data_IF_631537551566
#
_entry.id   IF_631537551566
#
_cell.length_a   1.000
_cell.length_b   1.000
_cell.length_c   1.000
_cell.angle_alpha   90.00
_cell.angle_beta   90.00
_cell.angle_gamma   90.00
#
_symmetry.space_group_name_H-M   'P 1'
#
loop_
_entity.id
_entity.type
_entity.pdbx_description
1 polymer ?
#
# COMPACT_ATOMS: atom_id res chain seq x y z
N UNK A 1 -4.89 -33.14 0.30
CA UNK A 1 -5.63 -31.44 -0.03
C UNK A 1 -5.70 -31.53 -1.77
N UNK A 2 -6.65 -31.86 -1.58
CA UNK A 2 -6.72 -31.29 -3.42
C UNK A 2 -6.87 -30.03 -4.07
N UNK A 3 -5.80 -30.14 -4.73
CA UNK A 3 -5.42 -28.76 -5.21
C UNK A 3 -6.40 -28.73 -6.11
N UNK A 4 -7.47 -27.61 -6.10
CA UNK A 4 -8.72 -26.84 -6.70
C UNK A 4 -8.12 -25.57 -7.45
N UNK A 5 -7.93 -26.45 -9.10
CA UNK A 5 -7.20 -25.87 -10.44
C UNK A 5 -8.17 -25.41 -10.85
N UNK A 6 -8.09 -23.85 -10.78
CA UNK A 6 -9.00 -23.27 -11.35
C UNK A 6 -10.53 -22.18 -10.16
N UNK A 7 -10.07 -22.32 -9.19
CA UNK A 7 -11.81 -21.75 -8.31
C UNK A 7 -12.02 -20.60 -8.61
N UNK A 8 -11.21 -19.71 -9.28
CA UNK A 8 -11.87 -18.32 -9.31
C UNK A 8 -11.70 -18.02 -11.16
N UNK A 9 -12.87 -18.09 -11.84
CA UNK A 9 -13.02 -16.94 -12.80
C UNK A 9 -13.20 -15.68 -13.00
N UNK A 10 -13.90 -15.34 -11.99
CA UNK A 10 -14.52 -13.99 -11.78
C UNK A 10 -13.21 -13.28 -10.55
N UNK A 11 -12.75 -11.72 -11.44
CA UNK A 11 -12.01 -11.23 -10.27
C UNK A 11 -12.72 -10.75 -9.06
N UNK A 12 -14.14 -10.16 -9.03
CA UNK A 12 -14.56 -9.94 -8.08
C UNK A 12 -14.84 -11.56 -6.56
N UNK A 13 -14.56 -12.63 -7.50
CA UNK A 13 -15.11 -13.33 -6.59
C UNK A 13 -13.58 -13.96 -5.85
N UNK A 14 -12.55 -13.77 -6.61
CA UNK A 14 -10.98 -13.54 -5.80
C UNK A 14 -10.92 -12.72 -5.15
N UNK A 15 -11.33 -11.63 -5.42
CA UNK A 15 -10.95 -10.21 -4.74
C UNK A 15 -11.98 -10.45 -3.12
N UNK A 16 -13.05 -10.96 -3.04
CA UNK A 16 -13.92 -11.32 -2.24
C UNK A 16 -12.95 -12.47 -1.02
N UNK A 17 -12.51 -13.65 -1.54
CA UNK A 17 -11.82 -14.85 -1.16
C UNK A 17 -10.65 -13.88 -0.18
N UNK A 18 -9.84 -13.01 -0.87
CA UNK A 18 -8.55 -12.31 -0.90
C UNK A 18 -8.64 -11.19 0.57
N UNK A 19 -10.02 -10.75 0.54
CA UNK A 19 -10.06 -9.89 1.51
C UNK A 19 -10.58 -10.60 3.42
N UNK A 20 -11.64 -11.69 3.01
CA UNK A 20 -12.34 -12.42 4.04
C UNK A 20 -11.42 -13.22 4.69
N UNK A 21 -10.72 -14.18 3.50
CA UNK A 21 -10.31 -15.55 3.75
C UNK A 21 -8.82 -15.55 4.05
N UNK A 22 -8.70 -14.80 3.11
CA UNK A 22 -6.51 -14.20 3.00
C UNK A 22 -6.24 -13.09 4.61
N UNK A 23 -6.80 -11.88 4.03
CA UNK A 23 -6.30 -10.93 4.91
C UNK A 23 -7.36 -10.59 6.45
N UNK A 24 -8.01 -11.19 6.28
CA UNK A 24 -8.84 -10.89 7.49
C UNK A 24 -8.72 -12.42 8.46
N UNK A 25 -8.82 -13.65 7.94
CA UNK A 25 -8.68 -14.73 8.81
C UNK A 25 -7.10 -15.58 9.00
N UNK A 26 -6.51 -15.14 7.52
CA UNK A 26 -5.21 -15.87 8.20
C UNK A 26 -4.14 -15.04 8.45
N UNK A 27 -4.25 -13.57 7.64
CA UNK A 27 -2.81 -12.52 7.96
C UNK A 27 -3.75 -11.57 9.13
N UNK A 28 -4.44 -11.78 9.79
CA UNK A 28 -5.15 -10.79 10.96
C UNK A 28 -4.80 -9.44 10.29
N UNK A 29 -4.86 -8.90 9.15
CA UNK A 29 -4.55 -7.52 9.19
C UNK A 29 -5.25 -6.76 9.37
N UNK A 30 -4.61 -5.43 10.08
CA UNK A 30 -5.97 -4.42 10.69
C UNK A 30 -6.70 -3.59 9.56
N UNK A 31 -7.24 -2.85 10.34
CA UNK A 31 -8.29 -2.19 9.37
C UNK A 31 -7.72 -0.80 8.63
N UNK A 32 -6.62 -0.44 9.26
CA UNK A 32 -6.02 0.18 8.01
C UNK A 32 -5.61 -0.11 7.18
N UNK A 33 -4.86 -1.18 7.07
CA UNK A 33 -4.17 -2.24 6.00
C UNK A 33 -5.68 -2.33 5.16
N UNK A 34 -7.02 -3.55 5.63
CA UNK A 34 -8.19 -3.80 4.73
C UNK A 34 -8.67 -1.85 3.93
N UNK A 35 -8.24 -1.21 4.80
CA UNK A 35 -8.95 0.48 3.96
C UNK A 35 -8.28 0.72 2.78
N UNK A 36 -6.37 0.78 3.27
CA UNK A 36 -5.56 0.83 1.88
C UNK A 36 -5.80 -0.19 0.86
N UNK A 37 -5.84 -1.14 0.98
CA UNK A 37 -6.07 -1.85 0.29
C UNK A 37 -7.36 -1.86 -1.04
N UNK A 38 -8.47 -1.95 0.07
CA UNK A 38 -10.01 -1.67 -0.55
C UNK A 38 -9.95 -0.27 -1.54
N UNK A 39 -8.83 0.97 -1.04
CA UNK A 39 -8.93 1.71 -1.76
C UNK A 39 -8.01 1.57 -3.14
N UNK A 40 -7.14 0.70 -3.08
CA UNK A 40 -6.37 0.19 -3.91
C UNK A 40 -7.34 -0.25 -5.40
N UNK A 41 -8.13 -1.40 -5.06
CA UNK A 41 -9.08 -2.07 -5.89
C UNK A 41 -10.54 -1.40 -6.26
N UNK A 42 -10.63 -0.60 -5.51
CA UNK A 42 -11.69 0.82 -5.89
C UNK A 42 -11.01 1.14 -7.25
N UNK A 43 -9.72 2.16 -7.20
CA UNK A 43 -8.99 2.36 -8.46
C UNK A 43 -8.93 1.50 -9.45
N UNK A 44 -8.51 0.26 -9.00
CA UNK A 44 -8.40 -0.71 -10.45
C UNK A 44 -9.53 -0.98 -10.97
N UNK A 45 -10.76 -0.81 -10.17
CA UNK A 45 -11.96 -1.10 -10.79
C UNK A 45 -12.65 -0.51 -12.08
N UNK A 46 -12.39 1.45 -11.16
CA UNK A 46 -12.60 2.83 -11.81
C UNK A 46 -11.38 2.52 -12.88
N UNK A 47 -10.62 2.19 -13.02
CA UNK A 47 -9.42 1.96 -14.00
C UNK A 47 -9.92 1.34 -15.57
N UNK A 48 -10.46 -0.15 -14.75
CA UNK A 48 -10.86 -1.22 -15.77
C UNK A 48 -12.05 -0.36 -16.51
N UNK A 49 -12.93 0.10 -15.73
CA UNK A 49 -14.39 0.44 -16.14
C UNK A 49 -13.95 1.61 -17.49
N UNK A 50 -13.00 3.22 -17.18
CA UNK A 50 -13.17 3.93 -17.13
C UNK A 50 -12.09 3.58 -19.07
N UNK A 51 -11.25 3.34 -18.82
CA UNK A 51 -10.39 3.14 -19.39
C UNK A 51 -10.08 1.89 -20.58
N UNK A 52 -10.63 0.72 -20.13
CA UNK A 52 -10.65 -0.57 -20.59
C UNK A 52 -12.08 -0.75 -21.25
N UNK A 53 -13.30 0.20 -20.78
CA UNK A 53 -14.93 -0.27 -20.80
C UNK A 53 -15.07 -1.38 -20.64
N UNK A 54 -14.55 -2.29 -19.48
CA UNK A 54 -14.68 -3.18 -18.70
C UNK A 54 -15.16 -3.16 -17.48
N UNK A 55 -17.04 -3.35 -17.90
CA UNK A 55 -17.51 -3.63 -16.32
C UNK A 55 -17.34 -4.30 -15.00
N UNK A 56 -17.47 -3.95 -13.67
CA UNK A 56 -16.57 -4.64 -12.87
C UNK A 56 -17.21 -6.11 -12.90
N UNK A 57 -18.39 -6.46 -13.16
CA UNK A 57 -18.87 -7.49 -12.75
C UNK A 57 -18.12 -8.59 -14.27
N UNK A 58 -17.52 -7.85 -15.26
CA UNK A 58 -17.02 -8.79 -16.66
C UNK A 58 -15.38 -8.67 -16.45
N UNK A 59 -14.94 -8.20 -15.32
CA UNK A 59 -13.22 -8.40 -15.02
C UNK A 59 -12.96 -9.92 -15.21
N UNK A 60 -12.53 -10.47 -15.72
CA UNK A 60 -11.85 -11.46 -16.34
C UNK A 60 -10.54 -11.66 -16.09
N UNK A 61 -10.24 -12.99 -15.17
CA UNK A 61 -8.70 -13.04 -14.39
C UNK A 61 -7.71 -12.92 -15.65
N UNK A 62 -8.01 -13.78 -16.87
CA UNK A 62 -7.50 -14.19 -18.49
C UNK A 62 -7.07 -12.59 -18.75
N UNK A 63 -7.50 -11.91 -18.47
CA UNK A 63 -7.93 -10.74 -19.66
C UNK A 63 -6.58 -9.49 -18.55
N UNK A 64 -6.19 -9.82 -16.96
CA UNK A 64 -5.41 -9.49 -16.22
C UNK A 64 -3.80 -9.68 -16.31
N UNK A 65 -2.99 -9.34 -17.28
CA UNK A 65 -1.38 -9.43 -17.73
C UNK A 65 -0.98 -8.40 -17.10
N UNK A 66 0.85 -8.51 -17.05
CA UNK A 66 1.73 -7.67 -16.55
C UNK A 66 1.11 -6.08 -17.43
N UNK A 67 1.36 -6.33 -18.83
CA UNK A 67 0.67 -4.88 -19.58
C UNK A 67 -0.43 -4.38 -18.70
N UNK A 68 -1.20 -4.62 -18.39
CA UNK A 68 -2.92 -4.52 -18.23
C UNK A 68 -2.25 -4.00 -16.22
N UNK A 69 -1.41 -4.31 -15.56
CA UNK A 69 -1.21 -3.62 -14.69
C UNK A 69 -0.27 -2.74 -14.47
N UNK A 70 0.70 -2.60 -15.47
CA UNK A 70 1.58 -1.39 -15.76
C UNK A 70 0.86 0.22 -15.77
N UNK A 71 -0.44 -0.17 -17.14
CA UNK A 71 -1.08 0.38 -17.58
C UNK A 71 -2.14 1.41 -16.80
N UNK A 72 -2.37 0.53 -15.67
CA UNK A 72 -3.04 0.63 -14.39
C UNK A 72 -1.89 1.86 -13.48
N UNK A 73 -0.76 1.25 -13.33
CA UNK A 73 0.42 2.23 -12.28
C UNK A 73 0.65 3.18 -12.98
N UNK A 74 0.67 3.40 -14.15
CA UNK A 74 0.87 4.87 -15.27
C UNK A 74 -0.80 5.88 -15.20
N UNK A 75 -1.79 4.79 -15.46
CA UNK A 75 -2.75 5.59 -15.36
C UNK A 75 -2.92 6.74 -13.71
N UNK A 76 -2.39 5.88 -12.58
CA UNK A 76 -2.71 6.64 -11.54
C UNK A 76 -1.20 8.01 -11.17
N UNK A 77 -0.48 7.88 -12.23
CA UNK A 77 0.30 8.90 -12.29
C UNK A 77 0.02 10.10 -12.83
N UNK A 78 -0.58 9.73 -14.40
CA UNK A 78 -0.78 10.55 -14.87
C UNK A 78 -2.44 11.40 -15.07
N UNK A 79 -3.74 10.22 -14.36
CA UNK A 79 -4.86 10.75 -13.97
C UNK A 79 -5.09 11.07 -12.66
N UNK A 80 -4.42 10.48 -11.94
CA UNK A 80 -4.69 10.50 -10.31
C UNK A 80 -3.69 11.66 -9.62
N UNK A 81 -2.59 11.52 -11.07
CA UNK A 81 -1.34 12.78 -9.87
C UNK A 81 -0.60 11.96 -8.60
N UNK A 82 -0.72 10.87 -8.98
CA UNK A 82 -0.42 9.76 -7.68
C UNK A 82 1.40 10.20 -7.89
N UNK A 83 1.92 10.51 -6.60
CA UNK A 83 4.14 10.70 -6.48
C UNK A 83 4.04 8.93 -6.64
N UNK A 84 5.57 8.60 -6.71
CA UNK A 84 5.94 7.62 -6.76
C UNK A 84 5.86 6.80 -5.46
N UNK A 85 5.81 7.14 -4.58
CA UNK A 85 5.77 6.23 -3.27
C UNK A 85 4.15 6.23 -3.25
N UNK A 86 3.53 6.68 -3.53
CA UNK A 86 1.85 6.12 -3.74
C UNK A 86 1.80 4.83 -4.27
N UNK A 87 2.19 5.67 -5.99
CA UNK A 87 2.54 4.44 -6.88
C UNK A 87 2.99 2.75 -6.87
N UNK A 88 4.41 2.79 -5.54
CA UNK A 88 4.96 2.04 -5.57
C UNK A 88 3.89 0.49 -4.39
N UNK A 89 3.36 1.94 -3.62
CA UNK A 89 2.30 1.60 -2.23
C UNK A 89 1.28 0.33 -2.98
N UNK A 90 0.54 1.00 -4.16
CA UNK A 90 -0.72 0.59 -4.83
C UNK A 90 0.24 -1.11 -5.52
N UNK A 91 1.24 -0.74 -6.10
CA UNK A 91 1.93 -1.92 -6.99
C UNK A 91 2.25 -2.76 -5.72
N UNK A 92 2.36 -2.74 -4.28
CA UNK A 92 2.61 -3.67 -3.50
C UNK A 92 1.36 -4.32 -3.09
N UNK A 93 0.09 -3.38 -3.06
CA UNK A 93 -0.79 -3.73 -3.15
C UNK A 93 -1.61 -5.10 -3.89
N UNK A 94 -1.27 -4.61 -5.30
CA UNK A 94 -1.52 -5.72 -6.22
C UNK A 94 -0.47 -7.04 -6.27
N UNK A 95 0.23 -6.93 -5.94
CA UNK A 95 1.69 -7.81 -5.93
C UNK A 95 1.13 -8.63 -4.32
N UNK A 96 0.44 -7.96 -3.43
CA UNK A 96 0.04 -8.96 -2.46
C UNK A 96 -1.62 -9.90 -2.57
N UNK A 97 -2.34 -9.32 -3.70
CA UNK A 97 -3.21 -10.03 -4.53
C UNK A 97 -2.67 -10.98 -5.42
N UNK A 98 -1.50 -10.74 -6.35
CA UNK A 98 -1.09 -11.99 -7.05
C UNK A 98 -0.65 -12.72 -6.36
N UNK A 99 0.13 -12.44 -5.25
CA UNK A 99 0.58 -13.84 -4.49
C UNK A 99 -0.14 -14.60 -4.07
N UNK A 100 -1.21 -14.10 -3.65
CA UNK A 100 -2.76 -14.94 -3.01
C UNK A 100 -2.88 -15.72 -4.33
N UNK A 101 -2.98 -15.25 -5.77
CA UNK A 101 -3.86 -15.90 -6.54
C UNK A 101 -2.36 -16.83 -7.14
N UNK A 102 -1.24 -17.15 -6.67
CA UNK A 102 -0.81 -18.05 -7.01
C UNK A 102 -0.83 -19.46 -6.46
N UNK A 103 -1.15 -18.87 -4.99
CA UNK A 103 -1.63 -20.51 -4.33
C UNK A 103 -2.54 -21.12 -5.13
N UNK A 104 -4.17 -20.29 -5.50
CA UNK A 104 -5.30 -20.44 -5.25
C UNK A 104 -5.21 -20.88 -6.93
N UNK A 105 -4.93 -20.32 -8.03
CA UNK A 105 -5.04 -20.49 -9.72
C UNK A 105 -3.80 -21.05 -9.83
N UNK A 106 -3.18 -22.01 -9.90
CA UNK A 106 -2.21 -22.79 -10.76
C UNK A 106 -2.19 -22.80 -12.22
N UNK A 107 -3.41 -22.22 -12.53
CA UNK A 107 -3.56 -22.24 -14.04
C UNK A 107 -2.89 -21.22 -14.85
N UNK A 108 -2.75 -20.00 -13.57
CA UNK A 108 -2.51 -19.03 -14.78
C UNK A 108 -1.52 -18.12 -14.25
N UNK A 109 -0.55 -19.38 -13.52
CA UNK A 109 1.01 -19.52 -12.32
C UNK A 109 1.80 -18.78 -13.18
N UNK A 110 2.11 -18.63 -14.86
CA UNK A 110 3.26 -17.59 -15.34
C UNK A 110 2.43 -16.33 -15.49
N UNK A 111 1.16 -15.89 -16.00
CA UNK A 111 0.88 -14.78 -15.38
C UNK A 111 1.41 -14.32 -14.32
N UNK A 112 0.56 -14.36 -13.32
CA UNK A 112 1.43 -14.01 -11.74
C UNK A 112 2.33 -13.84 -11.72
N UNK A 113 3.19 -14.85 -12.31
CA UNK A 113 4.90 -14.43 -12.28
C UNK A 113 5.19 -13.36 -13.36
N UNK A 114 4.99 -12.92 -14.14
CA UNK A 114 5.05 -12.19 -14.81
C UNK A 114 4.50 -10.68 -14.19
N UNK A 115 3.49 -10.77 -13.40
CA UNK A 115 2.68 -9.52 -13.00
C UNK A 115 3.82 -8.96 -11.75
N UNK A 116 4.20 -9.99 -10.82
CA UNK A 116 5.04 -10.06 -9.71
C UNK A 116 6.57 -9.40 -10.34
N UNK A 117 6.66 -9.74 -11.53
CA UNK A 117 8.16 -9.30 -11.71
C UNK A 117 8.42 -7.28 -11.89
N UNK A 118 6.85 -6.92 -11.84
CA UNK A 118 6.88 -5.40 -12.16
C UNK A 118 8.01 -5.28 -10.99
N UNK A 119 8.61 -4.32 -10.90
CA UNK A 119 9.27 -3.45 -10.12
C UNK A 119 9.14 -2.29 -9.46
N UNK A 120 9.11 -1.58 -8.20
CA UNK A 120 8.46 -0.49 -7.82
C UNK A 120 9.80 0.68 -8.52
N UNK A 121 8.94 1.87 -8.71
CA UNK A 121 10.05 2.84 -9.35
C UNK A 121 11.26 3.58 -8.08
N UNK A 122 12.11 3.73 -8.56
CA UNK A 122 13.14 4.90 -7.75
C UNK A 122 12.21 5.83 -7.09
N UNK A 123 12.70 6.25 -5.67
CA UNK A 123 12.09 7.10 -4.46
C UNK A 123 13.02 7.68 -4.65
N UNK A 124 12.73 8.97 -4.11
CA UNK A 124 14.43 9.75 -3.89
C UNK A 124 13.78 9.78 -2.46
N UNK A 125 14.52 9.36 -1.68
CA UNK A 125 14.58 9.74 -0.17
C UNK A 125 14.58 11.12 -0.16
N UNK A 126 13.95 12.17 0.94
CA UNK A 126 13.93 13.28 0.98
C UNK A 126 14.92 13.61 1.94
N UNK A 127 15.91 13.79 2.46
CA UNK A 127 17.00 14.09 3.21
C UNK A 127 16.23 14.48 4.77
N UNK A 128 16.02 13.78 5.72
CA UNK A 128 15.81 14.22 6.84
C UNK A 128 16.17 15.20 7.17
N UNK A 129 15.57 16.35 7.48
CA UNK A 129 15.83 17.78 8.06
C UNK A 129 16.03 17.72 9.31
N UNK A 130 17.17 17.30 10.16
CA UNK A 130 17.44 17.04 11.35
C UNK A 130 16.72 18.58 12.18
N UNK A 131 16.68 18.66 13.53
CA UNK A 131 16.75 20.01 14.15
C UNK A 131 18.13 19.92 15.02
N UNK A 132 19.42 21.09 14.53
CA UNK A 132 20.21 21.55 14.94
C UNK A 132 19.86 21.55 16.47
N UNK A 133 21.35 21.75 17.60
CA UNK A 133 21.43 21.42 18.32
C UNK A 133 20.79 23.17 19.40
N UNK A 134 21.18 24.03 18.41
CA UNK A 134 20.11 24.93 18.92
C UNK A 134 18.91 25.51 18.11
N UNK A 135 18.53 24.79 17.87
CA UNK A 135 16.92 24.81 17.23
C UNK A 135 16.23 24.02 18.37
N UNK A 136 17.09 22.89 18.61
CA UNK A 136 16.02 22.36 20.04
C UNK A 136 16.31 23.26 21.11
N UNK A 137 17.42 23.61 21.30
CA UNK A 137 17.66 24.69 22.54
C UNK A 137 16.36 25.73 22.50
N UNK A 138 16.51 26.19 21.30
CA UNK A 138 15.37 27.75 20.94
C UNK A 138 13.55 26.80 21.28
N UNK A 139 13.61 25.92 20.43
CA UNK A 139 12.62 24.89 21.31
C UNK A 139 12.13 24.52 22.62
N UNK A 140 13.08 24.78 23.70
CA UNK A 140 12.96 24.33 24.95
C UNK A 140 12.60 26.05 26.00
N UNK A 141 13.57 26.71 25.09
CA UNK A 141 13.13 27.90 25.75
C UNK A 141 11.83 28.77 25.23
N UNK A 142 11.41 28.46 23.82
CA UNK A 142 9.97 28.93 23.82
C UNK A 142 8.55 28.30 24.24
N UNK A 143 9.00 27.37 25.42
CA UNK A 143 7.52 26.70 25.97
C UNK A 143 7.69 27.31 27.18
N UNK A 144 6.67 28.07 27.50
CA UNK A 144 6.50 28.18 28.74
C UNK A 144 6.31 27.23 29.80
N UNK A 145 6.59 27.26 30.68
CA UNK A 145 6.81 25.89 32.00
C UNK A 145 5.57 26.89 32.96
N UNK A 146 4.74 27.77 32.76
CA UNK A 146 3.91 28.58 33.75
C UNK A 146 2.29 27.11 33.46
N UNK A 147 2.26 26.94 32.19
CA UNK A 147 0.73 25.91 32.24
C UNK A 147 1.19 24.37 32.64
N UNK A 148 0.50 23.61 32.96
CA UNK A 148 0.66 22.07 32.99
C UNK A 148 0.54 21.37 31.74
N UNK A 149 0.33 22.26 30.46
CA UNK A 149 0.69 21.48 29.63
C UNK A 149 2.34 22.13 28.76
N UNK A 150 2.51 22.88 29.03
CA UNK A 150 4.22 23.28 29.05
C UNK A 150 4.95 22.62 29.40
N UNK A 151 4.91 22.34 31.20
CA UNK A 151 5.96 21.54 31.58
C UNK A 151 5.87 20.00 30.96
N UNK A 152 4.57 19.80 30.56
CA UNK A 152 4.23 18.08 30.14
C UNK A 152 5.39 18.25 28.61
N UNK A 153 5.10 19.23 27.68
CA UNK A 153 5.25 19.43 26.62
C UNK A 153 7.21 19.38 26.69
N UNK A 154 7.90 20.37 27.73
CA UNK A 154 9.16 20.69 27.76
C UNK A 154 9.67 19.08 28.60
N UNK A 155 8.98 18.48 29.62
CA UNK A 155 9.54 17.15 29.77
C UNK A 155 9.51 16.16 28.80
N UNK A 156 8.68 15.90 27.65
CA UNK A 156 8.08 15.07 26.47
C UNK A 156 9.52 15.56 25.80
N UNK A 157 10.11 17.04 25.22
CA UNK A 157 11.05 17.09 24.36
C UNK A 157 12.64 16.68 24.98
N UNK A 158 12.68 17.23 26.50
CA UNK A 158 13.88 16.42 26.81
C UNK A 158 14.38 15.72 27.00
N UNK A 159 13.13 14.20 27.63
CA UNK A 159 13.23 12.98 27.20
C UNK A 159 13.50 12.52 26.08
N UNK A 160 13.41 13.04 24.97
CA UNK A 160 13.30 12.52 23.19
C UNK A 160 14.75 13.55 23.13
N UNK A 161 15.34 14.40 23.50
CA UNK A 161 16.49 14.76 23.16
C UNK A 161 18.04 13.80 24.04
N UNK A 162 17.44 13.68 25.14
CA UNK A 162 18.72 12.57 25.93
C UNK A 162 18.54 11.16 25.69
N UNK A 163 17.40 11.15 25.43
CA UNK A 163 17.45 9.77 24.74
C UNK A 163 18.01 9.42 22.87
N UNK A 164 17.43 10.69 22.25
CA UNK A 164 18.71 10.28 21.12
C UNK A 164 20.37 10.39 20.98
N UNK A 165 20.63 11.45 22.16
CA UNK A 165 21.94 11.26 22.61
C UNK A 165 22.60 10.21 22.82
N UNK A 166 22.53 9.34 23.17
CA UNK A 166 22.58 7.96 23.68
C UNK A 166 22.47 6.89 22.73
N UNK A 167 22.53 6.86 21.77
CA UNK A 167 22.49 5.80 20.58
C UNK A 167 23.25 6.22 19.62
#
# INVERSE_FOLDING_TARGET
MSMNKGLYKNFGKALQSFFEDYLLKECGASRHTIKSYSETFCLFVEFADKIKNTRPDNILLDNINKDYIREFLDWLERERNCKPQTRNHRNTVMRSFFKFMMYYDTIHLSQWQEILSIKPKRVQQEVIKYLSVDGINALIEHISADTKVGQRNLAMISLLYLSLIHI
#
